data_IF_561046553423
#
_entry.id   IF_561046553423
#
_cell.length_a   1.000
_cell.length_b   1.000
_cell.length_c   1.000
_cell.angle_alpha   90.00
_cell.angle_beta   90.00
_cell.angle_gamma   90.00
#
_symmetry.space_group_name_H-M   'P 1'
#
loop_
_entity.id
_entity.type
_entity.pdbx_description
1 polymer ?
#
# COMPACT_ATOMS: atom_id res chain seq x y z
N UNK A 1 -16.03 2.40 -13.12
CA UNK A 1 -16.89 1.46 -11.79
C UNK A 1 -16.29 2.57 -10.97
N UNK A 2 -17.35 3.13 -10.05
CA UNK A 2 -16.78 3.54 -8.35
C UNK A 2 -16.69 2.80 -7.25
N UNK A 3 -16.05 2.76 -6.58
CA UNK A 3 -15.39 2.00 -5.64
C UNK A 3 -16.82 2.27 -4.75
N UNK A 4 -17.44 3.15 -4.54
CA UNK A 4 -18.98 3.59 -3.68
C UNK A 4 -19.82 2.64 -3.67
N UNK A 5 -19.90 1.51 -5.39
CA UNK A 5 -20.47 0.82 -5.35
C UNK A 5 -19.93 -0.59 -5.85
N UNK A 6 -18.69 -0.45 -5.24
CA UNK A 6 -17.89 -2.19 -5.17
C UNK A 6 -18.42 -2.86 -3.51
N UNK A 7 -18.16 -4.08 -3.62
CA UNK A 7 -18.06 -4.50 -2.39
C UNK A 7 -17.20 -4.29 -1.26
N UNK A 8 -16.15 -3.54 -1.74
CA UNK A 8 -15.15 -2.64 -1.41
C UNK A 8 -15.15 -1.83 -0.71
N UNK A 9 -16.21 -0.86 -0.45
CA UNK A 9 -16.90 -0.13 0.17
C UNK A 9 -18.16 0.11 1.33
N UNK A 10 -18.27 -1.98 1.35
CA UNK A 10 -19.13 -2.28 2.26
C UNK A 10 -18.22 -2.93 3.61
N UNK A 11 -19.07 -2.65 4.46
CA UNK A 11 -18.95 -3.11 5.64
C UNK A 11 -18.26 -5.04 6.11
N UNK A 12 -18.58 -5.62 5.29
CA UNK A 12 -18.38 -6.88 5.03
C UNK A 12 -16.83 -7.29 4.58
N UNK A 13 -16.48 -6.36 3.69
CA UNK A 13 -15.02 -6.48 3.31
C UNK A 13 -14.17 -5.89 4.36
N UNK A 14 -13.32 -6.64 5.03
CA UNK A 14 -12.49 -6.63 6.05
C UNK A 14 -11.90 -5.48 6.29
N UNK A 15 -10.98 -4.50 5.22
CA UNK A 15 -10.49 -3.43 5.03
C UNK A 15 -11.49 -2.56 4.58
N UNK A 16 -12.79 -2.62 4.64
CA UNK A 16 -13.53 -1.11 4.33
C UNK A 16 -13.19 0.28 4.67
N UNK A 17 -12.97 -0.36 6.41
CA UNK A 17 -12.63 1.14 7.19
C UNK A 17 -11.81 1.70 6.59
N UNK A 18 -10.18 0.93 6.22
CA UNK A 18 -8.78 1.77 5.93
C UNK A 18 -9.17 1.95 4.71
N UNK A 19 -9.79 1.79 3.54
CA UNK A 19 -9.57 2.26 2.18
C UNK A 19 -10.94 3.52 2.06
N UNK A 20 -12.31 3.34 2.76
CA UNK A 20 -12.55 4.71 3.08
C UNK A 20 -11.96 6.06 3.79
N UNK A 21 -11.28 5.66 4.76
CA UNK A 21 -10.32 6.27 5.39
C UNK A 21 -9.54 7.12 4.32
N UNK A 22 -8.59 6.18 3.98
CA UNK A 22 -7.76 6.87 2.73
C UNK A 22 -8.06 7.64 1.75
N UNK A 23 -9.54 7.38 1.03
CA UNK A 23 -9.97 8.14 -0.16
C UNK A 23 -10.29 9.56 0.64
N UNK A 24 -11.37 9.38 2.02
CA UNK A 24 -11.29 10.79 2.67
C UNK A 24 -10.64 11.60 2.95
N UNK A 25 -9.44 11.14 3.27
CA UNK A 25 -7.96 11.75 4.14
C UNK A 25 -7.91 12.53 2.51
N UNK A 26 -7.66 11.87 1.25
CA UNK A 26 -6.60 12.24 0.38
C UNK A 26 -7.90 13.53 -0.82
N UNK A 27 -8.97 12.98 -0.03
CA UNK A 27 -10.02 14.03 -0.76
C UNK A 27 -9.94 15.36 -0.26
N UNK A 28 -9.88 15.81 1.08
CA UNK A 28 -9.41 16.64 1.89
C UNK A 28 -7.71 17.93 1.54
N UNK A 29 -7.18 16.56 0.83
CA UNK A 29 -6.32 17.40 0.15
C UNK A 29 -6.02 17.51 -1.02
N UNK A 30 -7.56 17.79 -1.69
CA UNK A 30 -7.38 17.91 -3.14
C UNK A 30 -6.88 16.96 -4.08
N UNK A 31 -7.11 15.75 -3.74
CA UNK A 31 -6.46 14.32 -5.07
C UNK A 31 -7.88 14.11 -5.55
N UNK A 32 -7.60 14.26 -6.77
CA UNK A 32 -8.42 13.59 -7.76
C UNK A 32 -8.48 12.42 -7.77
N UNK A 33 -9.67 11.84 -8.30
CA UNK A 33 -9.80 10.24 -9.20
C UNK A 33 -9.18 10.32 -10.29
N UNK A 34 -8.30 9.35 -10.26
CA UNK A 34 -7.85 8.99 -11.88
C UNK A 34 -8.34 7.53 -12.31
N UNK A 35 -8.77 7.68 -13.27
CA UNK A 35 -9.68 6.64 -13.78
C UNK A 35 -8.42 5.12 -14.52
N UNK A 36 -8.62 4.67 -14.03
CA UNK A 36 -7.74 3.55 -14.15
C UNK A 36 -7.82 2.09 -15.41
N UNK A 37 -7.32 2.35 -16.31
CA UNK A 37 -7.60 1.33 -17.53
C UNK A 37 -8.94 0.57 -17.68
N UNK A 38 -9.96 0.11 -17.90
CA UNK A 38 -10.77 -0.90 -17.74
C UNK A 38 -10.54 -2.09 -17.90
N UNK A 39 -9.21 -2.36 -18.47
CA UNK A 39 -8.79 -3.73 -18.44
C UNK A 39 -8.09 -4.38 -17.14
N UNK A 40 -7.98 -3.21 -16.15
CA UNK A 40 -7.52 -3.20 -14.28
C UNK A 40 -8.39 -2.70 -13.58
N UNK A 41 -9.53 -1.86 -13.96
CA UNK A 41 -10.10 -1.35 -13.17
C UNK A 41 -10.85 -2.09 -11.92
N UNK A 42 -11.61 -3.22 -12.65
CA UNK A 42 -12.79 -4.18 -12.30
C UNK A 42 -12.19 -5.46 -12.71
N UNK A 43 -12.10 -6.81 -12.07
CA UNK A 43 -11.93 -7.97 -12.31
C UNK A 43 -12.55 -8.99 -11.46
N UNK A 44 -13.23 -10.17 -11.94
CA UNK A 44 -13.94 -11.36 -11.43
C UNK A 44 -13.25 -12.39 -11.82
N UNK A 45 -12.98 -13.69 -11.07
CA UNK A 45 -12.72 -14.75 -11.44
C UNK A 45 -13.48 -15.83 -10.59
N UNK A 46 -12.57 -17.30 -10.40
CA UNK A 46 -13.04 -18.26 -9.81
C UNK A 46 -11.95 -18.65 -9.66
N UNK A 47 -11.57 -19.52 -8.63
CA UNK A 47 -10.55 -20.40 -7.93
C UNK A 47 -10.71 -21.62 -7.26
N UNK A 48 -10.07 -23.01 -7.33
CA UNK A 48 -10.46 -23.87 -6.71
C UNK A 48 -10.58 -25.10 -7.74
N UNK A 49 -11.02 -26.08 -6.83
CA UNK A 49 -11.09 -27.48 -7.38
C UNK A 49 -12.45 -27.23 -8.14
N UNK A 50 -12.56 -28.33 -9.26
CA UNK A 50 -13.75 -28.17 -10.10
C UNK A 50 -15.48 -28.01 -8.90
N UNK A 51 -14.73 -29.31 -8.41
CA UNK A 51 -16.54 -29.61 -6.84
C UNK A 51 -15.98 -28.48 -6.15
N UNK A 52 -15.36 -27.19 -5.87
CA UNK A 52 -15.49 -26.31 -4.78
C UNK A 52 -14.63 -24.70 -5.62
N UNK A 53 -16.30 -24.53 -6.49
CA UNK A 53 -15.27 -23.09 -6.94
C UNK A 53 -15.54 -21.90 -5.53
N UNK A 54 -14.62 -21.19 -5.65
CA UNK A 54 -14.85 -19.90 -4.88
C UNK A 54 -14.65 -18.39 -6.05
N UNK A 55 -15.98 -17.92 -5.88
CA UNK A 55 -15.65 -16.93 -6.24
C UNK A 55 -14.57 -15.33 -5.85
N UNK A 56 -13.99 -14.67 -6.62
CA UNK A 56 -13.00 -13.80 -6.33
C UNK A 56 -13.27 -12.16 -6.87
N UNK A 57 -13.13 -11.30 -6.30
CA UNK A 57 -13.20 -9.99 -7.16
C UNK A 57 -12.07 -9.29 -6.86
N UNK A 58 -11.33 -8.56 -7.41
CA UNK A 58 -10.18 -7.71 -7.62
C UNK A 58 -11.04 -6.14 -8.55
N UNK A 59 -10.33 -5.20 -7.72
CA UNK A 59 -10.87 -3.56 -7.71
C UNK A 59 -9.33 -2.78 -7.76
N UNK A 60 -9.66 -1.96 -8.97
CA UNK A 60 -7.79 -0.89 -8.63
C UNK A 60 -8.75 0.25 -8.96
N UNK A 61 -8.43 1.41 -7.56
CA UNK A 61 -8.22 2.54 -7.70
C UNK A 61 -6.98 3.60 -8.03
N UNK A 62 -7.32 5.02 -8.37
CA UNK A 62 -6.33 5.61 -8.11
C UNK A 62 -6.86 7.22 -8.49
N UNK A 63 -5.92 7.64 -7.93
CA UNK A 63 -5.66 9.53 -7.81
C UNK A 63 -4.88 9.62 -8.02
N UNK A 64 -4.33 11.04 -8.61
CA UNK A 64 -3.31 12.57 -8.77
C UNK A 64 -3.83 13.52 -7.47
N UNK A 65 -2.60 14.30 -7.75
CA UNK A 65 -2.79 15.52 -7.28
C UNK A 65 -1.98 16.23 -7.84
N UNK A 66 -2.09 17.75 -8.31
CA UNK A 66 -1.57 18.46 -9.36
C UNK A 66 0.00 18.98 -9.18
N UNK A 67 0.57 18.46 -8.05
CA UNK A 67 1.78 18.84 -7.15
C UNK A 67 2.54 17.89 -6.48
N UNK A 68 2.11 17.75 -5.47
CA UNK A 68 2.10 16.85 -4.15
C UNK A 68 2.46 15.20 -4.58
N UNK A 69 1.58 14.25 -5.63
CA UNK A 69 1.14 13.10 -5.19
C UNK A 69 0.95 12.89 -6.71
N UNK A 70 2.01 12.08 -7.37
CA UNK A 70 1.95 11.98 -9.25
C UNK A 70 1.36 10.32 -8.72
N UNK A 71 0.97 9.82 -8.23
CA UNK A 71 -0.24 8.30 -8.04
C UNK A 71 -0.13 8.01 -6.81
N UNK A 72 -1.41 8.19 -6.01
CA UNK A 72 -1.58 7.38 -5.31
C UNK A 72 -2.87 6.29 -6.40
N UNK A 73 -2.71 4.67 -5.94
CA UNK A 73 -3.06 3.60 -6.06
C UNK A 73 -3.57 2.72 -5.06
N UNK A 74 -4.59 1.90 -5.18
CA UNK A 74 -5.13 0.70 -4.23
C UNK A 74 -5.82 -0.19 -5.43
N UNK A 75 -5.18 -1.83 -4.84
CA UNK A 75 -5.62 -2.99 -5.00
C UNK A 75 -6.45 -3.52 -4.56
N UNK A 76 -7.41 -3.98 -4.62
CA UNK A 76 -8.56 -4.53 -3.45
C UNK A 76 -8.87 -5.80 -3.70
N UNK A 77 -8.83 -6.97 -3.07
CA UNK A 77 -8.85 -8.27 -3.49
C UNK A 77 -9.94 -8.73 -2.41
N UNK A 78 -11.24 -9.73 -2.80
CA UNK A 78 -12.13 -9.90 -2.07
C UNK A 78 -12.68 -11.35 -2.42
N UNK A 79 -12.48 -12.36 -1.62
CA UNK A 79 -13.13 -13.46 -1.56
C UNK A 79 -12.74 -14.76 -0.12
N UNK A 80 -13.83 -15.73 0.29
CA UNK A 80 -13.80 -16.42 1.57
C UNK A 80 -12.30 -16.63 2.05
N UNK A 81 -11.20 -16.50 1.12
CA UNK A 81 -10.21 -16.57 1.96
C UNK A 81 -8.90 -15.55 1.63
N UNK A 82 -9.43 -15.22 0.65
CA UNK A 82 -8.50 -13.84 0.39
C UNK A 82 -9.26 -12.65 0.68
N UNK A 83 -8.22 -11.52 1.37
CA UNK A 83 -8.86 -10.56 1.64
C UNK A 83 -7.69 -9.27 1.30
N UNK A 84 -7.21 -8.72 0.15
CA UNK A 84 -6.41 -7.85 0.57
C UNK A 84 -6.30 -6.48 0.07
N UNK A 85 -5.67 -5.53 0.85
CA UNK A 85 -5.65 -3.85 0.71
C UNK A 85 -4.35 -3.61 0.53
N UNK A 86 -3.80 -3.57 -0.99
CA UNK A 86 -2.43 -3.06 -1.40
C UNK A 86 -2.50 -2.00 -2.19
N UNK A 87 -2.11 -0.81 -0.93
CA UNK A 87 -2.20 1.25 -1.59
C UNK A 87 -0.53 1.43 -1.04
N UNK A 88 -0.71 2.26 -2.46
CA UNK A 88 0.48 3.27 -2.08
C UNK A 88 0.36 4.55 -2.76
N UNK A 89 0.87 5.82 -2.47
CA UNK A 89 1.39 6.49 -2.85
C UNK A 89 2.71 7.07 -3.46
N UNK A 90 2.47 7.60 -4.35
CA UNK A 90 4.17 7.53 -5.57
C UNK A 90 3.77 9.48 -5.29
N UNK A 91 4.82 9.81 -4.32
CA UNK A 91 5.11 10.90 -3.85
C UNK A 91 6.05 12.02 -5.18
N UNK A 92 5.89 12.94 -5.80
CA UNK A 92 6.71 13.74 -6.52
C UNK A 92 7.84 14.23 -5.83
N UNK A 93 8.64 14.05 -7.28
CA UNK A 93 10.00 13.76 -7.26
C UNK A 93 10.45 15.06 -6.42
N UNK A 94 10.16 16.15 -6.95
CA UNK A 94 10.06 17.40 -6.23
C UNK A 94 10.08 18.13 -4.75
N UNK A 95 9.45 16.82 -3.95
CA UNK A 95 9.94 16.74 -2.83
C UNK A 95 10.57 15.59 -1.88
N UNK A 96 11.35 15.78 -0.88
CA UNK A 96 12.30 14.50 -0.67
C UNK A 96 11.19 13.58 0.96
N UNK A 97 10.21 12.69 0.02
CA UNK A 97 9.29 11.76 0.32
C UNK A 97 9.07 10.85 0.66
N UNK A 98 9.00 9.80 1.20
CA UNK A 98 8.99 8.45 1.07
C UNK A 98 7.74 7.97 0.35
N UNK A 99 7.61 7.08 -0.05
CA UNK A 99 6.20 6.35 -0.43
C UNK A 99 5.76 6.14 0.81
N UNK A 100 4.12 5.96 0.71
CA UNK A 100 3.45 5.21 1.66
C UNK A 100 3.45 4.19 1.21
N UNK A 101 3.22 3.39 2.05
CA UNK A 101 3.14 1.85 1.71
C UNK A 101 2.57 1.02 2.85
N UNK A 102 0.83 0.71 2.26
CA UNK A 102 -0.07 -0.95 2.44
C UNK A 102 -0.16 -1.53 1.98
N UNK A 103 0.29 -2.63 2.99
CA UNK A 103 -0.06 -4.19 2.15
C UNK A 103 -1.00 -5.08 3.75
N UNK A 104 -2.01 -4.79 3.46
CA UNK A 104 -2.82 -5.48 4.76
C UNK A 104 -3.49 -6.63 3.99
N UNK A 105 -3.54 -7.82 3.86
CA UNK A 105 -2.90 -9.44 3.60
C UNK A 105 -3.93 -10.43 4.90
N UNK A 106 -5.10 -10.38 4.27
CA UNK A 106 -5.62 -12.26 4.57
C UNK A 106 -5.52 -12.77 3.97
N UNK A 107 -4.71 -14.06 4.11
CA UNK A 107 -4.59 -15.04 3.69
C UNK A 107 -5.01 -16.33 4.58
N UNK A 108 -5.78 -17.41 3.96
CA UNK A 108 -6.23 -18.64 4.28
C UNK A 108 -6.12 -19.05 6.09
N UNK A 109 -4.62 -18.37 6.36
CA UNK A 109 -4.40 -19.29 7.87
C UNK A 109 -3.98 -17.98 8.78
N UNK A 110 -3.44 -16.70 7.76
CA UNK A 110 -2.63 -15.68 8.77
C UNK A 110 -3.51 -14.50 7.50
N UNK A 111 -3.04 -13.13 8.78
CA UNK A 111 -2.69 -11.99 8.47
C UNK A 111 -1.10 -11.43 8.48
N UNK A 112 -1.44 -10.87 7.26
CA UNK A 112 0.22 -9.90 6.91
C UNK A 112 0.35 -8.85 7.09
N UNK A 113 0.78 -7.57 7.34
CA UNK A 113 0.39 -6.81 7.96
C UNK A 113 1.90 -5.66 7.67
N UNK A 114 1.60 -4.71 6.35
CA UNK A 114 2.99 -4.08 6.35
C UNK A 114 2.10 -2.78 5.99
N UNK A 115 2.98 -1.68 7.17
CA UNK A 115 2.34 -0.41 6.91
C UNK A 115 4.06 0.48 7.33
N UNK A 116 3.99 1.73 6.36
CA UNK A 116 5.39 1.75 6.21
C UNK A 116 5.45 3.56 4.97
N UNK A 117 6.33 4.21 5.43
CA UNK A 117 6.99 5.44 4.95
C UNK A 117 8.07 4.76 4.15
N UNK A 118 7.74 3.71 3.09
CA UNK A 118 9.07 3.37 2.43
C UNK A 118 10.26 4.08 1.77
N UNK A 119 10.93 4.17 2.04
CA UNK A 119 12.59 4.89 1.79
C UNK A 119 12.69 4.55 0.11
N UNK A 120 12.58 5.79 -0.80
CA UNK A 120 13.54 5.36 -1.73
C UNK A 120 14.96 5.84 -2.33
N UNK A 121 15.23 6.50 -0.78
CA UNK A 121 16.82 6.56 -0.79
C UNK A 121 17.28 6.03 0.59
N UNK A 122 18.36 6.13 1.06
CA UNK A 122 18.92 5.52 2.68
C UNK A 122 18.14 6.74 3.28
N UNK A 123 17.88 5.92 4.22
CA UNK A 123 17.10 6.72 5.80
C UNK A 123 17.41 7.97 6.20
N UNK A 124 19.25 8.09 6.29
CA UNK A 124 19.55 9.70 6.77
C UNK A 124 19.30 10.38 5.44
N UNK A 125 19.26 10.20 4.46
CA UNK A 125 18.88 10.98 3.23
C UNK A 125 17.97 11.68 2.85
N UNK A 126 16.66 10.85 3.22
CA UNK A 126 15.17 11.03 3.29
C UNK A 126 14.55 11.49 4.72
N UNK A 127 14.84 10.76 5.52
CA UNK A 127 14.42 11.15 6.90
C UNK A 127 15.13 12.26 7.71
N UNK A 128 14.39 12.97 8.42
CA UNK A 128 14.83 13.95 9.26
C UNK A 128 14.53 13.28 10.46
N UNK A 129 15.82 13.60 11.94
CA UNK A 129 15.40 13.08 13.14
C UNK A 129 13.96 13.12 13.53
N UNK A 130 13.34 14.14 13.75
CA UNK A 130 11.96 14.39 14.05
C UNK A 130 11.18 13.33 13.58
N UNK A 131 11.20 13.38 12.25
CA UNK A 131 9.69 12.42 11.71
C UNK A 131 10.31 10.62 11.79
N UNK A 132 11.41 10.36 11.92
CA UNK A 132 11.95 9.45 12.39
C UNK A 132 11.78 9.21 14.16
N UNK A 133 11.87 9.77 14.34
CA UNK A 133 11.11 9.33 16.32
C UNK A 133 9.74 9.76 16.50
N UNK A 134 8.81 10.06 15.65
CA UNK A 134 7.50 9.98 15.26
C UNK A 134 7.38 8.97 14.94
N UNK A 135 7.69 8.34 14.12
CA UNK A 135 7.53 7.04 13.52
C UNK A 135 7.97 5.45 14.36
N UNK A 136 9.11 5.88 14.70
CA UNK A 136 9.68 4.97 15.73
C UNK A 136 8.53 5.15 17.16
N UNK A 137 8.15 6.26 17.54
CA UNK A 137 7.29 6.32 18.44
C UNK A 137 5.94 5.18 18.35
N UNK A 138 5.62 5.68 17.00
CA UNK A 138 4.22 4.52 16.33
C UNK A 138 4.42 3.56 16.22
N UNK A 139 4.98 3.37 16.08
CA UNK A 139 6.14 1.77 15.43
C UNK A 139 5.84 0.90 17.04
N UNK A 140 6.02 1.63 18.12
CA UNK A 140 6.07 1.08 19.27
C UNK A 140 5.10 1.06 20.01
N UNK A 141 4.17 2.13 19.96
CA UNK A 141 2.71 1.97 20.51
C UNK A 141 1.96 1.02 19.59
N UNK A 142 1.90 0.78 18.29
CA UNK A 142 1.34 -0.15 17.72
C UNK A 142 1.91 -1.79 18.20
N UNK A 143 3.41 -1.96 18.42
CA UNK A 143 3.36 -3.42 18.42
C UNK A 143 3.49 -3.36 19.98
N UNK A 144 2.96 -2.74 21.03
CA UNK A 144 2.42 -3.34 22.21
C UNK A 144 1.53 -4.28 22.27
N UNK A 145 0.75 -4.35 21.11
CA UNK A 145 0.19 -5.49 21.31
C UNK A 145 -0.70 -6.28 20.03
N UNK A 146 -0.45 -5.50 19.12
CA UNK A 146 0.00 -6.19 18.21
C UNK A 146 1.64 -7.08 17.25
N UNK A 147 1.97 -8.53 17.22
CA UNK A 147 3.07 -9.12 17.11
C UNK A 147 3.76 -8.57 16.57
N UNK A 148 4.97 -8.67 16.46
CA UNK A 148 6.03 -8.41 15.48
C UNK A 148 6.11 -9.85 14.70
N UNK A 149 6.33 -9.75 13.29
CA UNK A 149 6.33 -10.92 12.27
C UNK A 149 7.76 -10.87 12.18
N UNK A 150 8.45 -12.07 11.32
CA UNK A 150 9.78 -12.41 11.45
C UNK A 150 10.95 -11.42 10.26
N UNK A 151 11.69 -11.60 10.66
CA UNK A 151 12.65 -10.72 10.19
C UNK A 151 13.00 -10.79 8.79
N UNK A 152 12.71 -9.66 8.32
CA UNK A 152 12.89 -9.52 6.52
C UNK A 152 14.22 -10.16 6.18
N UNK A 153 14.63 -10.42 4.96
CA UNK A 153 15.76 -10.34 4.34
C UNK A 153 16.90 -9.43 4.28
N UNK A 154 17.90 -9.12 3.81
CA UNK A 154 18.37 -7.91 3.99
C UNK A 154 18.52 -6.37 2.72
N UNK A 155 17.86 -7.81 1.46
CA UNK A 155 17.37 -7.30 0.06
C UNK A 155 16.26 -6.81 0.53
N UNK A 156 15.33 -7.27 1.17
CA UNK A 156 13.81 -6.84 0.87
C UNK A 156 14.07 -5.51 2.30
N UNK A 157 14.71 -5.12 3.53
CA UNK A 157 14.55 -4.41 4.77
C UNK A 157 14.91 -3.10 4.51
N UNK A 158 16.06 -3.00 3.05
CA UNK A 158 16.18 -1.62 2.50
C UNK A 158 15.79 -0.71 1.81
N UNK A 159 14.42 -1.57 1.80
CA UNK A 159 13.14 -0.58 1.30
C UNK A 159 11.99 -0.29 2.41
N UNK A 160 12.46 -0.31 3.62
CA UNK A 160 11.59 0.36 4.61
C UNK A 160 12.07 0.80 5.67
N UNK A 161 11.42 1.46 6.50
CA UNK A 161 11.98 2.36 7.60
C UNK A 161 12.03 2.05 8.81
N UNK A 162 12.78 2.49 9.42
CA UNK A 162 12.90 2.45 10.92
C UNK A 162 11.52 2.28 11.74
N UNK A 163 10.48 2.99 11.21
CA UNK A 163 9.31 3.08 11.60
C UNK A 163 8.29 1.82 11.16
N UNK A 164 8.45 0.93 10.40
CA UNK A 164 7.68 -0.34 9.99
C UNK A 164 7.25 -0.90 10.90
N UNK A 165 5.45 -0.83 10.62
CA UNK A 165 4.68 -1.87 10.90
C UNK A 165 5.07 -2.94 10.42
N UNK A 166 5.45 -4.36 10.87
CA UNK A 166 5.22 -5.71 10.18
C UNK A 166 5.12 -6.55 11.37
N UNK A 167 3.66 -7.22 10.64
CA UNK A 167 2.94 -8.08 11.72
C UNK A 167 2.74 -9.15 10.69
N UNK A 168 2.59 -10.04 11.69
CA UNK A 168 2.13 -12.00 11.15
C UNK A 168 1.05 -12.50 12.48
N UNK A 169 -0.41 -12.40 11.99
CA UNK A 169 -1.30 -12.83 13.19
C UNK A 169 -2.03 -14.16 12.28
N UNK A 170 -2.62 -14.81 13.26
CA UNK A 170 -3.09 -16.36 12.97
C UNK A 170 -4.50 -15.45 12.90
N UNK A 171 -5.57 -16.52 11.67
CA UNK A 171 -6.99 -16.14 11.72
C UNK A 171 -8.04 -15.97 12.87
N UNK A 172 -7.76 -15.42 13.79
CA UNK A 172 -8.95 -16.05 15.23
C UNK A 172 -9.29 -14.71 15.71
N UNK A 173 -10.58 -14.50 16.25
CA UNK A 173 -11.42 -13.58 16.93
C UNK A 173 -10.66 -12.39 17.31
N UNK A 174 -9.17 -12.68 18.23
CA UNK A 174 -8.30 -11.60 18.94
C UNK A 174 -7.51 -10.89 17.92
N UNK A 175 -7.38 -12.05 17.02
CA UNK A 175 -6.82 -10.98 15.48
C UNK A 175 -7.28 -9.68 14.97
N UNK A 176 -8.70 -10.47 14.81
CA UNK A 176 -9.85 -9.29 13.99
C UNK A 176 -9.72 -8.13 14.76
N UNK A 177 -9.91 -8.13 16.59
CA UNK A 177 -10.07 -6.54 17.62
C UNK A 177 -8.54 -6.34 17.56
N UNK A 178 -7.76 -6.73 17.30
CA UNK A 178 -6.60 -6.18 17.06
C UNK A 178 -6.40 -5.46 15.90
N UNK A 179 -6.55 -5.88 14.54
CA UNK A 179 -6.70 -5.22 13.50
C UNK A 179 -7.57 -4.14 13.35
N UNK A 180 -8.91 -4.53 14.17
CA UNK A 180 -9.97 -3.47 13.94
C UNK A 180 -9.78 -2.50 15.25
N UNK A 181 -8.96 -2.19 16.14
CA UNK A 181 -9.04 -1.44 16.90
C UNK A 181 -7.19 -1.13 16.82
N UNK A 182 -6.36 -1.88 17.09
CA UNK A 182 -4.68 -1.29 17.41
C UNK A 182 -4.48 -0.84 16.04
N UNK A 183 -4.30 -2.00 15.04
CA UNK A 183 -4.17 -1.45 13.93
C UNK A 183 -4.61 -0.28 13.36
N UNK A 184 -5.82 -0.30 13.08
CA UNK A 184 -7.06 0.69 12.51
C UNK A 184 -5.98 2.04 13.40
N UNK A 185 -6.40 2.45 14.43
CA UNK A 185 -5.93 3.59 15.38
C UNK A 185 -4.17 4.01 14.79
N UNK A 186 -3.12 2.99 14.90
CA UNK A 186 -2.07 3.25 14.21
C UNK A 186 -2.01 3.81 12.29
N UNK A 187 -2.90 3.14 12.07
CA UNK A 187 -3.00 3.87 10.48
C UNK A 187 -3.67 5.11 10.85
N UNK A 188 -4.53 5.49 11.54
CA UNK A 188 -4.83 6.84 11.46
C UNK A 188 -3.64 7.85 11.48
N UNK A 189 -3.17 7.36 12.24
CA UNK A 189 -1.95 8.10 12.81
C UNK A 189 -0.38 8.35 11.88
N UNK A 190 -0.39 6.97 10.90
CA UNK A 190 0.40 6.93 10.06
C UNK A 190 -0.06 7.95 9.03
N UNK A 191 -1.21 8.11 8.72
CA UNK A 191 -2.04 8.10 7.56
C UNK A 191 -1.71 9.72 7.70
N UNK A 192 -2.39 10.39 8.63
CA UNK A 192 -2.33 11.72 9.56
C UNK A 192 -0.93 12.36 8.90
N UNK A 193 0.54 11.35 9.72
CA UNK A 193 1.19 11.98 9.73
C UNK A 193 2.41 11.95 8.24
N UNK A 194 1.68 11.33 7.31
CA UNK A 194 2.18 11.26 6.04
C UNK A 194 1.77 12.38 5.36
N UNK A 195 0.67 12.69 5.72
CA UNK A 195 -0.18 13.77 4.51
C UNK A 195 0.24 14.76 5.27
N UNK A 196 0.82 15.26 6.73
CA UNK A 196 1.20 16.52 6.48
C UNK A 196 2.69 16.62 6.22
N UNK A 197 3.22 15.70 6.74
CA UNK A 197 4.74 15.39 6.42
C UNK A 197 4.54 16.07 4.71
N UNK A 198 4.04 15.24 3.98
CA UNK A 198 3.75 15.85 2.56
C UNK A 198 3.59 16.77 1.95
N UNK A 199 2.45 17.48 2.80
CA UNK A 199 2.18 18.76 2.13
C UNK A 199 2.58 19.89 2.59
N UNK A 200 3.55 19.42 4.08
CA UNK A 200 4.46 21.03 4.71
C UNK A 200 5.76 20.72 4.10
N UNK A 201 6.02 19.52 3.09
CA UNK A 201 7.55 20.15 2.93
C UNK A 201 8.01 21.01 1.76
N UNK A 202 8.99 21.03 1.84
CA UNK A 202 9.94 22.12 0.94
C UNK A 202 10.44 21.33 -0.45
N UNK A 203 10.50 22.29 -1.42
CA UNK A 203 10.70 21.90 -2.83
C UNK A 203 13.05 21.48 -2.41
N UNK A 204 12.66 20.57 -3.08
CA UNK A 204 14.56 19.89 -3.32
C UNK A 204 15.07 20.71 -4.71
N UNK A 205 16.42 20.58 -4.20
CA UNK A 205 17.52 21.12 -5.28
C UNK A 205 17.21 20.24 -6.40
N UNK A 206 17.86 20.08 -8.08
CA UNK A 206 17.92 19.46 -8.66
C UNK A 206 18.71 18.19 -8.78
N UNK A 207 19.54 18.43 -7.94
CA UNK A 207 20.42 17.22 -7.23
C UNK A 207 19.64 16.41 -6.73
N UNK A 208 19.08 16.81 -5.56
CA UNK A 208 18.08 15.67 -4.45
C UNK A 208 17.10 14.90 -5.24
N UNK A 209 16.25 16.27 -6.48
CA UNK A 209 15.34 15.43 -6.98
C UNK A 209 15.89 14.55 -8.15
N UNK A 210 17.08 14.72 -8.69
CA UNK A 210 17.67 13.60 -9.74
C UNK A 210 18.12 12.41 -8.70
N UNK A 211 18.16 12.14 -7.70
CA UNK A 211 18.68 11.17 -6.53
C UNK A 211 17.19 10.58 -6.37
N UNK A 212 16.24 11.11 -6.00
CA UNK A 212 14.64 10.66 -5.88
C UNK A 212 14.15 9.99 -7.13
N UNK A 213 14.35 10.94 -8.21
CA UNK A 213 13.91 9.74 -9.60
C UNK A 213 14.61 8.58 -9.42
N UNK A 214 15.81 8.44 -9.20
CA UNK A 214 16.64 7.02 -9.43
C UNK A 214 16.10 6.05 -8.42
N UNK A 215 15.72 6.50 -7.13
CA UNK A 215 15.51 5.88 -5.84
C UNK A 215 14.04 4.99 -6.15
N UNK A 216 13.04 5.56 -6.66
CA UNK A 216 11.79 6.05 -6.96
C UNK A 216 11.52 4.42 -7.96
N UNK A 217 12.52 4.98 -9.21
CA UNK A 217 12.75 3.78 -10.36
C UNK A 217 12.94 2.27 -9.59
N UNK A 218 14.42 2.57 -8.66
CA UNK A 218 15.04 1.01 -8.34
C UNK A 218 14.00 0.21 -7.38
N UNK A 219 13.03 1.45 -6.48
CA UNK A 219 12.13 0.90 -5.51
C UNK A 219 10.76 -0.33 -6.30
N UNK A 220 10.89 0.75 -7.62
CA UNK A 220 9.55 0.36 -8.40
C UNK A 220 9.77 -1.00 -9.07
N UNK A 221 10.99 -0.98 -9.91
CA UNK A 221 11.72 -2.02 -10.47
C UNK A 221 11.90 -2.93 -9.42
N UNK A 222 12.72 -2.85 -8.80
CA UNK A 222 12.29 -4.17 -7.55
C UNK A 222 11.15 -4.59 -6.95
N UNK A 223 10.12 -3.73 -7.13
CA UNK A 223 8.64 -4.63 -6.52
C UNK A 223 8.25 -5.15 -7.84
N UNK A 224 8.37 -4.43 -9.11
CA UNK A 224 8.23 -5.22 -10.14
C UNK A 224 8.44 -6.33 -10.49
N UNK A 225 9.67 -6.65 -9.90
CA UNK A 225 10.58 -7.97 -10.72
C UNK A 225 10.30 -9.23 -9.16
N UNK A 226 9.86 -8.26 -8.04
CA UNK A 226 9.87 -9.68 -6.62
C UNK A 226 8.39 -9.68 -6.15
N UNK A 227 7.68 -8.85 -6.58
CA UNK A 227 6.27 -8.61 -5.64
C UNK A 227 5.73 -10.07 -5.32
N UNK A 228 5.71 -10.09 -3.72
CA UNK A 228 5.16 -11.55 -3.08
C UNK A 228 3.68 -11.74 -3.51
N UNK A 229 2.93 -10.94 -4.34
CA UNK A 229 1.49 -10.99 -4.48
C UNK A 229 1.48 -11.81 -5.92
N UNK A 230 2.49 -11.62 -6.27
CA UNK A 230 2.47 -12.47 -7.90
C UNK A 230 1.79 -14.26 -8.35
N UNK A 231 2.57 -14.71 -7.45
CA UNK A 231 2.26 -16.19 -7.47
C UNK A 231 0.24 -16.23 -7.02
N UNK A 232 0.04 -15.56 -5.90
CA UNK A 232 -1.32 -15.18 -5.51
C UNK A 232 -2.65 -14.98 -6.64
N UNK A 233 -1.77 -13.60 -7.47
CA UNK A 233 -2.67 -12.83 -8.12
C UNK A 233 -2.60 -13.96 -9.31
N UNK A 234 -1.67 -14.72 -10.02
CA UNK A 234 -1.58 -15.45 -11.25
C UNK A 234 -2.24 -16.70 -10.87
N UNK A 235 -2.53 -17.32 -9.52
CA UNK A 235 -3.44 -18.26 -9.21
C UNK A 235 -4.86 -17.99 -9.16
N UNK A 236 -5.34 -16.66 -8.73
CA UNK A 236 -6.57 -16.65 -9.22
C UNK A 236 -6.80 -15.55 -10.20
N UNK A 237 -5.97 -14.98 -11.25
CA UNK A 237 -6.47 -13.76 -11.97
C UNK A 237 -6.32 -13.87 -13.40
N UNK A 238 -5.21 -15.20 -13.59
CA UNK A 238 -4.51 -16.04 -14.63
C UNK A 238 -3.12 -15.14 -14.79
N UNK A 239 -1.82 -15.72 -15.30
CA UNK A 239 -0.86 -15.20 -15.73
C UNK A 239 -0.26 -13.64 -16.40
N UNK A 240 -1.50 -13.95 -17.77
CA UNK A 240 -1.16 -12.29 -18.63
C UNK A 240 -1.51 -11.33 -17.89
N UNK A 241 -2.66 -11.60 -17.15
CA UNK A 241 -3.43 -10.47 -16.48
C UNK A 241 -2.84 -9.95 -15.09
N UNK A 242 -1.90 -10.75 -14.40
CA UNK A 242 -0.91 -10.41 -13.67
C UNK A 242 0.55 -9.85 -13.98
N UNK A 243 0.59 -10.21 -15.28
CA UNK A 243 1.64 -9.05 -15.33
C UNK A 243 1.67 -8.05 -15.92
N UNK A 244 0.30 -8.02 -16.77
CA UNK A 244 0.28 -6.63 -17.36
C UNK A 244 -0.52 -5.83 -16.38
N UNK A 245 -0.94 -5.92 -15.15
CA UNK A 245 -1.34 -5.41 -13.89
C UNK A 245 -0.09 -5.05 -12.28
N UNK A 246 0.77 -5.53 -12.96
CA UNK A 246 1.72 -5.46 -12.58
C UNK A 246 2.63 -4.41 -12.86
N UNK A 247 3.07 -4.61 -14.40
CA UNK A 247 3.90 -3.66 -14.88
C UNK A 247 2.81 -2.14 -15.10
N UNK A 248 1.87 -2.14 -15.75
CA UNK A 248 1.13 -1.13 -16.32
C UNK A 248 0.89 -0.09 -15.04
N UNK A 249 0.19 -1.22 -14.25
CA UNK A 249 -0.93 -0.09 -13.02
C UNK A 249 0.06 -0.29 -11.80
N UNK A 250 0.37 -1.38 -10.52
CA UNK A 250 1.04 -1.74 -9.44
C UNK A 250 2.49 -0.45 -9.47
N UNK A 251 3.13 -1.04 -10.50
CA UNK A 251 4.53 -0.42 -9.89
C UNK A 251 5.11 0.20 -11.61
N UNK A 252 4.43 0.55 -12.29
CA UNK A 252 4.92 1.54 -13.27
C UNK A 252 5.31 2.44 -13.00
N UNK A 253 6.71 2.72 -13.81
CA UNK A 253 7.87 3.56 -13.80
C UNK A 253 7.36 5.13 -14.25
N UNK A 254 6.68 4.70 -15.27
CA UNK A 254 5.91 6.35 -15.92
C UNK A 254 5.14 7.13 -15.10
N UNK A 255 5.25 6.94 -13.43
CA UNK A 255 4.68 6.89 -13.00
C UNK A 255 5.07 7.89 -11.76
N UNK A 256 6.63 7.79 -12.18
CA UNK A 256 7.90 9.11 -11.60
C UNK A 256 7.61 9.97 -11.80
N UNK A 257 7.11 10.44 -13.48
CA UNK A 257 7.26 11.92 -13.84
C UNK A 257 5.84 12.70 -14.23
N UNK A 258 4.82 12.18 -13.97
CA UNK A 258 3.82 13.07 -13.75
C UNK A 258 3.68 14.13 -13.41
#
# INVERSE_FOLDING_TARGET
MLIQNTIFYKKEWRWSNFIKLLISQLAKYHCLEHEIPSAFSYKESTYGSSKSQNNVSLFTWGATHRERINFARAVCINSPSYSVLNFLIIPSTRFNIPFLGVDFVSLPKNHLLVLDFQPSLKVENQFNSELLDQLVKLKKSCHKSLPIAEKMSEEVSRFFSPGLIWSRLPKHKNSDYLIENQLYHSFKEYLVLYLNTLFTSEEVDQGLQQEIINGQNNYLNYRRNKDPARPMLSSLFGKDFTESLINKVLFSTNKVYN
#
